data_IF_517955981224
#
_entry.id   IF_517955981224
#
_cell.length_a   1.000
_cell.length_b   1.000
_cell.length_c   1.000
_cell.angle_alpha   90.00
_cell.angle_beta   90.00
_cell.angle_gamma   90.00
#
_symmetry.space_group_name_H-M   'P 1'
#
loop_
_entity.id
_entity.type
_entity.pdbx_description
1 polymer ?
#
# COMPACT_ATOMS: atom_id res chain seq x y z
N UNK A 1 18.42 9.41 13.51
CA UNK A 1 18.27 9.64 12.11
C UNK A 1 16.97 10.04 11.72
N UNK A 2 15.49 9.45 11.96
CA UNK A 2 14.97 9.69 10.89
C UNK A 2 13.91 11.13 10.93
N UNK A 3 14.19 12.15 11.68
CA UNK A 3 13.48 13.40 11.50
C UNK A 3 14.82 14.46 11.08
N UNK A 4 15.67 14.21 10.91
CA UNK A 4 16.82 15.17 10.29
C UNK A 4 16.51 15.45 8.74
N UNK A 5 16.49 16.93 8.77
CA UNK A 5 15.98 17.55 7.40
C UNK A 5 16.93 16.56 6.06
N UNK A 6 18.22 16.82 6.27
CA UNK A 6 19.45 16.51 4.95
C UNK A 6 18.50 14.83 4.85
N UNK A 7 18.53 13.83 6.11
CA UNK A 7 18.13 12.09 6.02
C UNK A 7 17.22 12.14 4.92
N UNK A 8 15.83 13.09 4.84
CA UNK A 8 14.35 13.61 4.57
C UNK A 8 14.71 14.05 3.25
N UNK A 9 15.91 14.78 2.89
CA UNK A 9 15.73 15.21 1.66
C UNK A 9 16.29 14.02 1.00
N UNK A 10 17.70 13.48 1.56
CA UNK A 10 18.13 12.18 0.61
C UNK A 10 16.88 11.29 0.07
N UNK A 11 16.12 10.92 0.99
CA UNK A 11 14.96 10.17 0.64
C UNK A 11 14.12 10.95 -0.44
N UNK A 12 13.80 11.68 -0.39
CA UNK A 12 13.17 12.60 -1.38
C UNK A 12 14.01 12.25 -2.57
N UNK A 13 15.28 12.94 -2.69
CA UNK A 13 15.99 12.95 -4.01
C UNK A 13 16.25 11.29 -4.92
N UNK A 14 16.40 10.00 -3.41
CA UNK A 14 15.67 9.21 -3.92
C UNK A 14 14.54 8.67 -4.87
N UNK A 15 13.62 9.28 -4.08
CA UNK A 15 12.08 8.98 -4.53
C UNK A 15 12.02 9.59 -5.68
N UNK A 16 12.39 10.89 -6.19
CA UNK A 16 12.53 11.98 -7.28
C UNK A 16 13.21 11.32 -8.34
N UNK A 17 14.53 11.22 -7.79
CA UNK A 17 15.33 10.41 -9.35
C UNK A 17 15.14 8.90 -9.08
N UNK A 18 14.47 8.14 -8.65
CA UNK A 18 13.85 6.96 -9.40
C UNK A 18 12.49 6.98 -10.50
N UNK A 19 11.70 7.98 -9.84
CA UNK A 19 10.81 8.56 -10.76
C UNK A 19 11.44 8.82 -12.08
N UNK A 20 12.08 9.44 -11.90
CA UNK A 20 12.48 10.51 -13.45
C UNK A 20 13.83 9.15 -14.01
N UNK A 21 14.06 8.47 -13.72
CA UNK A 21 15.10 7.56 -14.47
C UNK A 21 14.89 6.61 -15.33
N UNK A 22 13.24 6.61 -15.82
CA UNK A 22 12.68 4.97 -16.27
C UNK A 22 12.83 3.95 -15.61
N UNK A 23 13.27 3.72 -14.16
CA UNK A 23 13.41 2.86 -13.41
C UNK A 23 14.62 2.43 -13.60
N UNK A 24 15.04 1.75 -12.04
CA UNK A 24 16.22 0.76 -11.87
C UNK A 24 16.11 -0.34 -11.25
N UNK A 25 16.98 -1.99 -11.17
CA UNK A 25 16.80 -2.94 -10.99
C UNK A 25 17.34 -3.25 -9.95
N UNK A 26 18.02 -2.28 -9.14
CA UNK A 26 19.16 -2.53 -7.77
C UNK A 26 19.27 -1.40 -7.43
N UNK A 27 19.79 -1.89 -5.82
CA UNK A 27 20.16 -0.05 -5.09
C UNK A 27 21.37 0.26 -4.72
N UNK A 28 21.92 -0.69 -5.86
CA UNK A 28 23.48 0.39 -6.42
C UNK A 28 23.41 0.80 -7.67
N UNK A 29 22.11 1.14 -8.16
CA UNK A 29 21.97 0.94 -9.47
C UNK A 29 20.84 2.64 -9.48
N UNK A 30 20.12 2.64 -7.90
CA UNK A 30 19.62 3.34 -7.61
C UNK A 30 20.23 4.69 -6.72
N UNK A 31 21.41 4.28 -5.95
CA UNK A 31 22.91 5.25 -5.81
C UNK A 31 23.65 5.49 -6.59
N UNK A 32 23.91 4.65 -7.81
CA UNK A 32 24.58 5.59 -8.93
C UNK A 32 23.82 7.12 -9.70
N UNK A 33 22.56 6.75 -9.08
CA UNK A 33 21.87 7.99 -10.28
C UNK A 33 22.55 9.07 -9.42
N UNK A 34 22.36 10.21 -10.37
CA UNK A 34 22.64 11.75 -10.19
C UNK A 34 21.98 12.39 -8.72
N UNK A 35 22.36 12.57 -7.83
CA UNK A 35 21.87 13.49 -6.77
C UNK A 35 20.83 14.78 -7.60
N UNK A 36 19.67 14.96 -7.29
CA UNK A 36 18.78 16.11 -7.53
C UNK A 36 19.06 17.80 -6.65
N UNK A 37 19.58 17.49 -5.36
CA UNK A 37 19.71 18.48 -4.40
C UNK A 37 21.39 18.77 -4.30
N UNK A 38 22.61 17.53 -4.73
CA UNK A 38 23.65 17.78 -4.95
C UNK A 38 23.86 17.44 -6.12
N UNK A 39 24.46 18.83 -7.15
CA UNK A 39 24.81 18.63 -8.61
C UNK A 39 26.62 18.49 -8.40
N UNK A 40 26.56 17.21 -9.40
CA UNK A 40 28.08 16.73 -9.60
C UNK A 40 27.98 15.60 -8.34
N UNK A 41 27.41 14.88 -7.94
CA UNK A 41 27.10 14.30 -6.53
C UNK A 41 26.28 12.81 -7.30
N UNK A 42 26.34 11.58 -6.82
CA UNK A 42 25.70 10.43 -6.78
C UNK A 42 24.65 10.35 -5.61
N UNK A 43 23.73 9.84 -5.49
CA UNK A 43 22.98 9.61 -4.33
C UNK A 43 23.82 8.51 -3.07
N UNK A 44 24.53 7.87 -3.48
CA UNK A 44 25.54 7.25 -3.24
C UNK A 44 26.27 7.94 -2.52
N UNK A 45 26.83 9.13 -2.91
CA UNK A 45 28.18 9.85 -2.67
C UNK A 45 27.37 10.79 -1.65
N UNK A 46 25.68 11.35 -1.35
CA UNK A 46 25.06 11.95 -0.49
C UNK A 46 24.71 11.40 0.29
N UNK A 47 24.64 10.14 0.22
CA UNK A 47 24.42 8.56 1.21
C UNK A 47 25.44 8.89 2.53
N UNK A 48 26.46 8.45 1.72
CA UNK A 48 27.80 8.77 2.32
C UNK A 48 28.66 9.62 3.23
N UNK A 49 27.98 10.80 2.61
CA UNK A 49 28.57 12.27 3.21
C UNK A 49 27.40 12.48 4.30
N UNK A 50 26.62 11.71 4.12
CA UNK A 50 25.43 12.26 5.05
C UNK A 50 25.79 11.42 6.85
N UNK A 51 26.02 9.91 6.34
CA UNK A 51 26.63 8.77 7.30
C UNK A 51 27.67 9.40 8.06
N UNK A 52 28.95 9.70 7.12
CA UNK A 52 29.96 10.48 7.69
C UNK A 52 29.89 11.44 8.92
N UNK A 53 28.72 12.50 8.67
CA UNK A 53 28.34 13.21 9.69
C UNK A 53 27.46 12.97 11.05
N UNK A 54 26.59 12.01 10.45
CA UNK A 54 25.50 12.02 11.66
C UNK A 54 26.04 10.62 12.30
N UNK A 55 26.87 9.64 11.84
CA UNK A 55 27.29 8.37 12.09
C UNK A 55 26.44 7.20 12.65
N UNK A 56 25.15 7.60 12.12
CA UNK A 56 24.08 6.58 12.42
C UNK A 56 23.95 6.01 11.13
N UNK A 57 23.59 4.26 11.14
CA UNK A 57 23.65 3.56 10.37
C UNK A 57 22.58 3.72 9.78
N UNK A 58 22.42 3.87 8.65
CA UNK A 58 20.73 3.82 7.51
C UNK A 58 20.99 3.34 6.66
N UNK A 59 19.66 2.56 5.62
CA UNK A 59 19.79 1.39 4.30
C UNK A 59 18.90 1.61 3.16
N UNK A 60 19.10 1.72 1.91
CA UNK A 60 17.98 1.37 1.27
C UNK A 60 17.28 -0.14 1.63
N UNK A 61 16.09 -0.56 2.32
CA UNK A 61 15.94 -1.79 2.31
C UNK A 61 15.28 -1.99 0.99
N UNK A 62 13.80 -1.46 0.41
CA UNK A 62 13.66 -1.24 -0.48
C UNK A 62 13.00 -0.23 -1.67
N UNK A 63 12.42 -0.33 -2.58
CA UNK A 63 12.04 0.66 -3.42
C UNK A 63 11.43 -0.23 -4.71
N UNK A 64 10.24 0.68 -5.00
CA UNK A 64 9.54 0.48 -5.88
C UNK A 64 9.01 1.25 -6.92
N UNK A 65 8.90 1.10 -8.21
CA UNK A 65 8.52 2.35 -9.24
C UNK A 65 7.40 1.66 -9.98
N UNK A 66 6.34 2.54 -9.86
CA UNK A 66 5.03 1.98 -10.86
C UNK A 66 4.84 3.30 -11.57
N UNK A 67 4.15 2.74 -13.09
CA UNK A 67 3.72 3.66 -13.75
C UNK A 67 2.24 3.97 -13.91
N UNK A 68 2.06 5.21 -14.53
CA UNK A 68 0.72 5.60 -14.49
C UNK A 68 0.56 7.10 -13.41
N UNK A 69 -0.99 7.25 -13.00
CA UNK A 69 -1.05 8.48 -12.39
C UNK A 69 -0.73 7.95 -11.40
N UNK A 70 -0.73 8.24 -10.47
CA UNK A 70 -0.53 7.94 -8.53
C UNK A 70 -1.05 8.63 -7.59
N UNK A 71 -1.89 8.41 -6.68
CA UNK A 71 -1.81 9.04 -5.07
C UNK A 71 -0.82 8.61 -4.46
N UNK A 72 -0.52 9.29 -2.95
CA UNK A 72 0.07 8.76 -2.36
C UNK A 72 -0.21 9.16 -1.11
N UNK A 73 0.28 8.43 0.22
CA UNK A 73 -0.07 8.80 1.66
C UNK A 73 1.05 8.16 2.49
N UNK A 74 1.72 9.37 3.16
CA UNK A 74 2.22 8.68 4.50
C UNK A 74 2.35 9.05 5.90
N UNK A 75 1.78 8.20 6.33
CA UNK A 75 1.59 8.08 7.86
C UNK A 75 2.86 8.07 8.58
N UNK A 76 3.41 8.98 9.40
CA UNK A 76 4.45 8.99 10.50
C UNK A 76 4.18 9.36 12.51
N UNK A 77 3.14 8.34 12.53
CA UNK A 77 2.74 8.39 14.02
C UNK A 77 2.95 7.51 14.56
N UNK A 78 2.57 6.50 15.38
CA UNK A 78 3.40 4.94 16.38
C UNK A 78 3.51 4.09 15.25
N UNK A 79 2.79 4.17 14.47
CA UNK A 79 3.36 3.06 12.69
C UNK A 79 3.46 4.27 12.05
N UNK A 80 4.74 4.16 11.35
CA UNK A 80 5.25 4.91 9.98
C UNK A 80 5.10 3.98 8.64
N UNK A 81 4.15 4.37 8.65
CA UNK A 81 3.52 3.54 7.05
C UNK A 81 3.68 4.54 5.58
N UNK A 82 3.56 4.04 4.35
CA UNK A 82 3.18 4.57 3.32
C UNK A 82 2.83 4.05 2.15
N UNK A 83 1.94 4.89 1.45
CA UNK A 83 1.39 3.93 0.56
C UNK A 83 1.58 4.68 -0.69
N UNK A 84 1.27 3.82 -1.97
CA UNK A 84 1.52 4.50 -3.30
C UNK A 84 0.25 3.66 -4.14
N UNK A 85 -0.35 4.66 -4.61
CA UNK A 85 -1.80 4.14 -5.34
C UNK A 85 -1.86 4.55 -6.88
N UNK A 86 -1.95 3.65 -7.52
CA UNK A 86 -1.82 3.84 -8.94
C UNK A 86 -3.13 4.01 -9.57
N UNK A 87 -3.73 4.94 -10.38
CA UNK A 87 -5.24 4.77 -10.79
C UNK A 87 -5.12 5.78 -12.12
N UNK A 88 -6.25 5.80 -12.20
CA UNK A 88 -7.11 6.40 -13.79
C UNK A 88 -8.33 6.87 -13.63
N UNK A 89 -7.71 8.40 -14.37
CA UNK A 89 -8.89 9.50 -13.48
C UNK A 89 -9.25 9.83 -11.99
N UNK A 90 -9.83 9.88 -11.92
CA UNK A 90 -10.18 10.95 -10.49
C UNK A 90 -9.54 12.66 -9.94
N UNK A 91 -9.21 12.80 -8.87
CA UNK A 91 -8.67 13.91 -8.07
C UNK A 91 -7.91 13.57 -7.65
N UNK A 92 -6.69 14.24 -7.63
CA UNK A 92 -5.73 14.21 -6.08
C UNK A 92 -6.20 13.62 -5.26
N UNK A 93 -7.42 14.28 -4.56
CA UNK A 93 -7.68 14.29 -3.31
C UNK A 93 -8.81 12.89 -3.11
N UNK A 94 -9.24 12.26 -4.38
CA UNK A 94 -9.77 10.81 -3.92
C UNK A 94 -8.60 9.99 -4.08
N UNK A 95 -7.61 10.58 -4.70
CA UNK A 95 -6.47 9.49 -4.71
C UNK A 95 -5.89 9.31 -3.24
N UNK A 96 -5.68 10.36 -2.76
CA UNK A 96 -5.29 10.73 -1.37
C UNK A 96 -5.95 9.93 -0.38
N UNK A 97 -7.38 9.91 -0.79
CA UNK A 97 -8.58 9.25 0.33
C UNK A 97 -8.37 8.48 0.33
N UNK A 98 -8.52 7.26 -0.49
CA UNK A 98 -8.33 6.33 -0.91
C UNK A 98 -6.95 5.46 0.03
N UNK A 99 -5.59 6.55 -0.70
CA UNK A 99 -4.59 6.28 0.06
C UNK A 99 -4.20 6.52 1.68
N UNK A 100 -5.32 6.59 2.39
CA UNK A 100 -5.08 6.52 3.19
C UNK A 100 -6.36 5.66 3.77
N UNK A 101 -7.02 5.32 3.78
CA UNK A 101 -7.91 4.31 3.34
C UNK A 101 -7.06 2.86 3.56
N UNK A 102 -6.29 3.15 2.82
CA UNK A 102 -5.77 1.71 2.26
C UNK A 102 -4.04 1.38 3.97
N UNK A 103 -3.77 2.65 3.99
CA UNK A 103 -3.01 3.07 5.41
C UNK A 103 -4.04 2.29 6.73
N UNK A 104 -5.25 2.50 6.62
CA UNK A 104 -6.18 2.24 7.92
C UNK A 104 -6.52 1.23 8.08
N UNK A 105 -6.73 0.17 6.71
CA UNK A 105 -7.34 -0.70 6.31
C UNK A 105 -6.63 -1.63 6.30
N UNK A 106 -5.23 -1.74 5.68
CA UNK A 106 -4.33 -2.72 5.03
C UNK A 106 -4.63 -3.82 4.60
N UNK A 107 -5.90 -3.54 3.35
CA UNK A 107 -5.88 -4.86 2.38
C UNK A 107 -4.86 -5.28 2.18
N UNK A 108 -4.85 -6.52 1.95
CA UNK A 108 -4.32 -7.34 1.37
C UNK A 108 -4.38 -7.97 -0.12
N UNK A 109 -5.19 -7.73 -0.75
CA UNK A 109 -5.32 -7.61 -1.90
C UNK A 109 -6.48 -6.50 -2.70
N UNK A 110 -6.00 -6.46 -4.21
CA UNK A 110 -6.90 -5.03 -4.85
C UNK A 110 -8.88 -5.14 -4.38
N UNK A 111 -8.87 -6.84 -5.21
CA UNK A 111 -10.10 -7.43 -5.51
C UNK A 111 -10.13 -8.37 -4.65
N UNK A 112 -11.10 -9.33 -4.82
CA UNK A 112 -11.87 -10.36 -3.78
C UNK A 112 -10.71 -11.64 -5.08
N UNK A 113 -11.16 -11.33 -6.39
CA UNK A 113 -10.32 -12.50 -7.02
C UNK A 113 -9.11 -12.17 -7.42
N UNK A 114 -8.80 -11.76 -6.67
CA UNK A 114 -6.89 -11.63 -6.39
C UNK A 114 -6.33 -12.06 -5.05
N UNK A 115 -7.02 -12.67 -4.60
CA UNK A 115 -6.79 -13.36 -3.29
C UNK A 115 -6.49 -14.73 -3.59
N UNK A 116 -5.47 -15.55 -3.06
CA UNK A 116 -5.30 -16.80 -3.57
C UNK A 116 -7.02 -17.48 -3.31
N UNK A 117 -7.48 -18.67 -4.17
CA UNK A 117 -8.12 -19.34 -3.82
C UNK A 117 -8.71 -20.48 -3.06
N UNK A 118 -7.54 -20.90 -2.65
CA UNK A 118 -6.55 -21.96 -1.93
C UNK A 118 -7.26 -21.27 -0.23
N UNK A 119 -6.80 -19.83 -0.07
CA UNK A 119 -6.94 -19.14 1.20
C UNK A 119 -8.95 -19.11 1.58
N UNK A 120 -9.62 -19.16 0.15
CA UNK A 120 -10.76 -18.79 -0.06
C UNK A 120 -11.83 -19.85 0.38
N UNK A 121 -10.99 -21.11 -0.21
CA UNK A 121 -12.05 -22.15 0.32
C UNK A 121 -11.68 -22.98 1.30
N UNK A 122 -10.10 -22.78 2.28
CA UNK A 122 -10.01 -22.67 3.36
C UNK A 122 -10.83 -22.19 4.62
N UNK A 123 -11.11 -21.13 4.11
CA UNK A 123 -11.82 -19.97 5.47
C UNK A 123 -13.38 -20.44 4.77
N UNK A 124 -13.85 -20.71 3.80
CA UNK A 124 -15.20 -21.47 3.47
C UNK A 124 -15.57 -22.65 4.38
N UNK A 125 -14.22 -23.32 4.31
CA UNK A 125 -14.78 -24.80 4.99
C UNK A 125 -14.31 -24.42 7.22
N UNK A 126 -13.99 -23.95 7.59
CA UNK A 126 -14.04 -22.64 8.52
C UNK A 126 -14.99 -22.16 9.14
N UNK A 127 -15.80 -21.72 8.27
CA UNK A 127 -17.20 -20.97 8.59
C UNK A 127 -18.10 -21.77 8.13
N UNK A 128 -17.89 -22.97 7.62
CA UNK A 128 -18.98 -24.10 7.20
C UNK A 128 -19.08 -24.67 8.53
N UNK A 129 -17.84 -24.72 8.92
CA UNK A 129 -17.50 -26.34 10.45
C UNK A 129 -18.12 -25.87 11.33
N UNK A 130 -17.80 -24.19 11.56
CA UNK A 130 -18.10 -23.40 12.63
C UNK A 130 -19.97 -23.52 12.83
N UNK A 131 -20.60 -23.49 11.49
CA UNK A 131 -21.92 -22.63 11.20
C UNK A 131 -22.38 -24.48 11.22
N UNK A 132 -21.99 -25.66 11.38
CA UNK A 132 -22.76 -26.62 11.53
C UNK A 132 -22.94 -26.92 13.23
N UNK A 133 -21.30 -26.45 13.78
CA UNK A 133 -21.59 -26.54 15.17
C UNK A 133 -22.38 -25.91 16.00
N UNK A 134 -22.68 -25.02 15.48
CA UNK A 134 -23.92 -24.00 15.78
C UNK A 134 -25.56 -24.58 15.73
N UNK A 135 -25.41 -26.08 15.29
CA UNK A 135 -26.55 -26.46 15.18
C UNK A 135 -27.73 -26.21 14.10
N UNK A 136 -27.32 -24.76 12.99
CA UNK A 136 -28.25 -24.57 12.23
C UNK A 136 -28.43 -26.00 11.11
N UNK A 137 -29.49 -25.91 10.18
CA UNK A 137 -30.25 -26.93 9.40
C UNK A 137 -28.97 -26.47 7.77
N UNK A 138 -28.57 -27.50 7.15
CA UNK A 138 -27.61 -27.29 6.04
C UNK A 138 -28.16 -25.65 5.15
N UNK A 139 -29.61 -25.79 4.62
CA UNK A 139 -29.41 -24.16 3.86
C UNK A 139 -29.70 -22.88 4.38
N UNK A 140 -29.59 -23.28 5.66
CA UNK A 140 -29.08 -22.15 6.60
C UNK A 140 -27.76 -21.81 6.28
N UNK A 141 -26.91 -23.25 6.86
CA UNK A 141 -25.62 -22.94 6.95
C UNK A 141 -25.05 -22.55 5.75
N UNK A 142 -24.88 -22.57 4.57
CA UNK A 142 -24.61 -22.12 3.02
C UNK A 142 -24.93 -20.55 3.21
N UNK A 143 -26.26 -20.34 3.26
CA UNK A 143 -26.28 -18.77 3.50
C UNK A 143 -25.31 -18.25 4.39
N UNK A 144 -25.06 -18.81 5.53
CA UNK A 144 -24.93 -17.68 7.03
C UNK A 144 -22.57 -18.25 6.35
N UNK A 145 -22.33 -18.86 5.81
CA UNK A 145 -21.15 -19.22 4.58
C UNK A 145 -21.34 -17.83 3.79
N UNK A 146 -21.88 -18.08 3.29
CA UNK A 146 -22.12 -17.04 2.23
C UNK A 146 -21.73 -15.67 2.70
N UNK A 147 -22.35 -15.01 3.30
CA UNK A 147 -22.68 -14.20 4.33
C UNK A 147 -21.27 -13.31 5.03
N UNK A 148 -20.83 -14.85 5.94
CA UNK A 148 -19.36 -14.41 6.66
C UNK A 148 -18.55 -14.00 5.18
N UNK A 149 -18.69 -15.18 4.46
CA UNK A 149 -17.19 -14.57 3.44
C UNK A 149 -17.39 -13.36 2.93
N UNK A 150 -18.69 -12.59 2.46
CA UNK A 150 -18.58 -11.24 2.43
C UNK A 150 -18.03 -10.37 3.18
N UNK A 151 -18.18 -10.70 4.57
CA UNK A 151 -17.43 -10.05 5.70
C UNK A 151 -15.23 -10.33 5.66
N UNK A 152 -15.28 -11.27 5.29
CA UNK A 152 -13.63 -11.71 4.78
C UNK A 152 -13.41 -11.17 3.77
N UNK A 153 -14.33 -11.22 2.54
CA UNK A 153 -13.49 -10.30 1.14
C UNK A 153 -14.01 -8.64 1.68
N UNK A 154 -14.75 -8.06 2.44
CA UNK A 154 -15.14 -6.59 2.82
C UNK A 154 -13.73 -6.45 4.07
N UNK A 155 -13.07 -7.29 4.78
CA UNK A 155 -11.91 -6.91 5.64
C UNK A 155 -10.47 -7.26 4.44
N UNK A 156 -10.52 -8.01 3.76
CA UNK A 156 -9.06 -8.49 3.05
C UNK A 156 -9.23 -7.94 2.06
N UNK A 157 -9.95 -7.37 0.80
CA UNK A 157 -9.93 -6.37 -0.71
C UNK A 157 -10.44 -5.21 -0.46
N UNK A 158 -9.64 -4.54 -1.01
CA UNK A 158 -9.54 -3.01 -1.09
C UNK A 158 -11.10 -2.52 -1.50
N UNK A 159 -11.35 -2.99 -2.84
CA UNK A 159 -12.47 -2.74 -3.84
C UNK A 159 -13.82 -2.92 -2.68
N UNK A 160 -13.87 -4.22 -2.00
CA UNK A 160 -15.09 -5.05 -1.37
C UNK A 160 -15.27 -3.53 0.34
N UNK A 161 -13.97 -2.90 0.58
CA UNK A 161 -13.73 -2.68 2.26
C UNK A 161 -14.66 -1.79 2.12
N UNK A 162 -15.54 -1.25 3.05
CA UNK A 162 -16.28 0.13 3.70
C UNK A 162 -15.16 1.33 3.52
N UNK A 163 -15.92 2.16 3.06
CA UNK A 163 -14.67 3.40 2.92
C UNK A 163 -14.47 4.04 4.46
N UNK A 164 -13.69 4.09 5.14
CA UNK A 164 -13.19 4.42 5.86
C UNK A 164 -14.45 5.83 6.17
N UNK A 165 -14.01 6.57 5.51
CA UNK A 165 -14.88 7.95 5.74
C UNK A 165 -16.62 8.16 5.43
N UNK A 166 -16.67 7.49 5.11
CA UNK A 166 -18.04 7.31 4.87
C UNK A 166 -18.22 5.60 4.90
N UNK A 167 -18.73 4.65 5.74
CA UNK A 167 -19.01 3.53 5.96
C UNK A 167 -19.80 3.22 5.47
N UNK A 168 -21.11 4.00 4.71
CA UNK A 168 -21.97 3.52 4.02
C UNK A 168 -21.94 3.44 2.24
N UNK A 169 -20.68 3.28 2.02
CA UNK A 169 -20.35 2.97 0.60
C UNK A 169 -19.15 2.26 0.85
N UNK A 170 -18.76 1.26 -0.06
CA UNK A 170 -17.47 0.85 -0.61
C UNK A 170 -15.94 1.60 -1.33
N UNK A 171 -15.17 1.43 -0.98
CA UNK A 171 -14.02 1.76 -1.72
C UNK A 171 -14.06 2.22 -3.35
N UNK A 172 -14.45 0.69 -3.72
CA UNK A 172 -14.94 0.49 -4.95
C UNK A 172 -16.07 1.86 -5.47
N UNK A 173 -16.77 1.96 -4.55
CA UNK A 173 -18.00 2.84 -5.09
C UNK A 173 -17.86 4.54 -4.84
N UNK A 174 -17.00 4.59 -3.96
CA UNK A 174 -16.38 5.62 -3.70
C UNK A 174 -15.32 6.23 -4.92
N UNK A 175 -14.71 5.60 -5.62
CA UNK A 175 -13.29 5.97 -6.60
C UNK A 175 -14.78 5.74 -7.82
N UNK A 176 -15.71 5.11 -8.21
CA UNK A 176 -16.28 5.16 -9.38
C UNK A 176 -17.24 6.52 -9.06
N UNK A 177 -18.00 6.88 -8.17
CA UNK A 177 -18.00 8.20 -7.87
C UNK A 177 -17.37 9.78 -8.00
N UNK A 178 -16.04 9.09 -8.25
CA UNK A 178 -15.11 10.11 -8.30
C UNK A 178 -14.59 9.78 -9.57
N UNK A 179 -15.10 9.38 -10.40
CA UNK A 179 -14.58 9.26 -11.61
C UNK A 179 -13.15 8.23 -11.72
N UNK A 180 -13.02 7.18 -11.10
CA UNK A 180 -11.78 6.79 -10.59
C UNK A 180 -11.68 5.34 -11.15
N UNK A 181 -10.58 5.14 -11.18
CA UNK A 181 -10.07 3.52 -11.27
C UNK A 181 -9.20 3.11 -10.76
N UNK A 182 -8.79 2.28 -9.76
CA UNK A 182 -8.09 2.07 -8.89
C UNK A 182 -7.24 0.42 -9.89
N UNK A 183 -5.86 0.97 -10.04
CA UNK A 183 -5.22 -0.02 -10.50
C UNK A 183 -4.39 -1.01 -10.01
N UNK A 184 -3.95 -0.36 -8.72
CA UNK A 184 -2.95 -0.97 -8.06
C UNK A 184 -2.87 -0.05 -6.60
N UNK A 185 -2.13 -0.81 -5.55
CA UNK A 185 -1.34 -0.32 -4.50
C UNK A 185 -0.30 -0.97 -3.76
N UNK A 186 0.36 -0.44 -3.45
CA UNK A 186 1.57 -0.55 -2.49
C UNK A 186 1.33 0.02 -1.09
N UNK A 187 1.57 -0.73 -0.16
CA UNK A 187 1.63 -0.69 1.05
C UNK A 187 2.50 -1.14 1.56
N UNK A 188 3.53 -0.44 2.08
CA UNK A 188 4.86 -0.41 3.18
C UNK A 188 4.77 -0.11 4.41
N UNK A 189 5.08 -1.02 5.57
CA UNK A 189 5.50 -0.65 6.96
C UNK A 189 6.90 -0.38 7.34
N UNK A 190 7.21 0.39 8.57
CA UNK A 190 8.37 0.31 9.21
C UNK A 190 8.40 -0.99 9.93
N UNK A 191 9.57 -1.56 9.41
CA UNK A 191 9.47 -2.73 10.58
C UNK A 191 8.47 -4.10 10.52
N UNK A 192 8.01 -4.10 9.23
CA UNK A 192 7.00 -5.09 8.65
C UNK A 192 7.67 -5.80 7.28
N UNK A 193 7.92 -6.80 7.11
CA UNK A 193 8.60 -7.34 5.90
C UNK A 193 6.80 -7.32 5.34
#
# INVERSE_FOLDING_TARGET
VTQNGEFIQLANDMAGALAASGGVASVDELLALPSPSKPGQTLGDQRSELFNRIREVFNVGRFARVEGATGGYSHNATTVSGVLLVVEGGSDQAAKDVSMHVAACNPVALSKEEIDPAVVEKEREILRAAALNEGKPENIVDKMVEGRLRSFFAEKALLEQPFVKDNAMTVAKYADDNGMKIKQFIHWELGRE
#
